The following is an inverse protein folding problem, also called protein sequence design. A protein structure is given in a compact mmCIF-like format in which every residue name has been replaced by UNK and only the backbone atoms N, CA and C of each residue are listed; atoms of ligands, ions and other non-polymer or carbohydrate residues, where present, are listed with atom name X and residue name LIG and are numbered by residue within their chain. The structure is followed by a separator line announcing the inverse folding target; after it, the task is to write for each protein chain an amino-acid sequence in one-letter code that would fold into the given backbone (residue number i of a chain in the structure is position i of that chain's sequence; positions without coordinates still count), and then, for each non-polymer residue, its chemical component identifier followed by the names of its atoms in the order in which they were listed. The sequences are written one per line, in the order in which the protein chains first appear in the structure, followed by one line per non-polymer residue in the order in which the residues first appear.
data_IF_529687918248
#
_entry.id   IF_529687918248
#
_cell.length_a   1.000
_cell.length_b   1.000
_cell.length_c   1.000
_cell.angle_alpha   90.00
_cell.angle_beta   90.00
_cell.angle_gamma   90.00
#
_symmetry.space_group_name_H-M   'P 1'
#
loop_
_entity.id
_entity.type
_entity.pdbx_description
1 polymer ?
#
# COMPACT_ATOMS: atom_id res chain seq x y z
N UNK A 1 46.11 -21.28 -29.25
CA UNK A 1 44.93 -21.12 -27.79
C UNK A 1 45.69 -20.48 -27.24
N UNK A 2 45.58 -19.54 -26.37
CA UNK A 2 46.75 -18.90 -25.60
C UNK A 2 45.73 -19.12 -24.08
N UNK A 3 46.58 -20.60 -23.00
CA UNK A 3 45.96 -20.76 -22.06
C UNK A 3 46.24 -19.69 -20.95
N UNK A 4 47.03 -18.63 -21.36
CA UNK A 4 46.89 -17.01 -20.86
C UNK A 4 45.43 -16.81 -20.16
N UNK A 5 44.10 -16.92 -20.71
CA UNK A 5 43.50 -15.98 -20.63
C UNK A 5 42.44 -16.95 -19.72
N UNK A 6 42.48 -18.28 -19.70
CA UNK A 6 41.74 -19.25 -18.65
C UNK A 6 41.70 -18.84 -17.10
N UNK A 7 42.43 -17.95 -16.50
CA UNK A 7 42.32 -17.59 -15.46
C UNK A 7 41.58 -16.06 -14.95
N UNK A 8 41.41 -15.25 -16.53
CA UNK A 8 40.59 -14.26 -16.58
C UNK A 8 39.13 -14.77 -17.10
N UNK A 9 38.97 -15.49 -17.50
CA UNK A 9 37.76 -16.15 -17.88
C UNK A 9 36.84 -17.04 -16.88
N UNK A 10 37.84 -17.69 -15.92
CA UNK A 10 37.34 -17.87 -14.86
C UNK A 10 36.85 -16.86 -13.46
N UNK A 11 37.60 -15.91 -13.50
CA UNK A 11 37.16 -14.76 -12.85
C UNK A 11 36.43 -14.23 -13.23
N UNK A 12 35.92 -14.07 -13.83
CA UNK A 12 34.61 -13.47 -14.69
C UNK A 12 33.45 -13.87 -15.13
N UNK A 13 33.06 -15.44 -15.02
CA UNK A 13 32.52 -16.60 -14.63
C UNK A 13 32.23 -16.33 -13.60
N UNK A 14 33.44 -16.40 -12.17
CA UNK A 14 32.54 -16.35 -10.77
C UNK A 14 32.24 -15.17 -10.62
N UNK A 15 32.48 -13.80 -11.04
CA UNK A 15 32.09 -12.46 -10.85
C UNK A 15 30.74 -12.89 -11.11
N UNK A 16 30.08 -13.48 -12.22
CA UNK A 16 28.88 -13.04 -12.95
C UNK A 16 27.93 -14.40 -12.28
N UNK A 17 28.20 -15.49 -11.74
CA UNK A 17 27.73 -16.67 -10.80
C UNK A 17 27.43 -15.55 -9.21
N UNK A 18 27.95 -14.71 -8.69
CA UNK A 18 27.96 -14.05 -7.85
C UNK A 18 26.75 -12.93 -8.06
N UNK A 19 26.88 -12.22 -9.16
CA UNK A 19 25.65 -11.37 -9.60
C UNK A 19 24.37 -12.06 -9.66
N UNK A 20 24.08 -13.23 -10.24
CA UNK A 20 23.20 -14.28 -10.12
C UNK A 20 22.78 -14.48 -9.25
N UNK A 21 23.37 -15.07 -8.27
CA UNK A 21 23.28 -15.33 -6.91
C UNK A 21 22.49 -13.78 -6.16
N UNK A 22 23.21 -12.70 -6.45
CA UNK A 22 22.81 -11.46 -5.65
C UNK A 22 21.52 -11.33 -6.13
N UNK A 23 21.26 -11.58 -7.19
CA UNK A 23 19.61 -11.31 -8.41
C UNK A 23 18.40 -12.18 -7.65
N UNK A 24 18.91 -13.60 -8.06
CA UNK A 24 18.08 -14.57 -7.15
C UNK A 24 17.89 -14.57 -5.83
N UNK A 25 18.69 -14.32 -4.85
CA UNK A 25 18.50 -13.40 -3.45
C UNK A 25 17.90 -12.13 -3.24
N UNK A 26 17.51 -11.63 -3.88
CA UNK A 26 16.55 -10.13 -3.52
C UNK A 26 15.67 -10.72 -3.10
N UNK A 27 16.02 -11.32 -1.48
CA UNK A 27 15.27 -11.09 -0.44
C UNK A 27 13.88 -9.35 -0.60
N UNK A 28 12.85 -10.39 -1.19
CA UNK A 28 11.90 -8.78 -0.24
C UNK A 28 12.11 -8.46 1.11
N UNK A 29 12.58 -7.47 1.41
CA UNK A 29 12.26 -7.40 3.01
C UNK A 29 11.40 -7.22 3.69
N UNK A 30 12.00 -8.35 4.82
CA UNK A 30 10.67 -8.68 5.50
C UNK A 30 10.31 -7.81 6.93
N UNK A 31 9.45 -7.43 6.93
CA UNK A 31 9.27 -6.00 7.85
C UNK A 31 8.84 -7.20 9.04
N UNK A 32 9.33 -7.05 10.22
CA UNK A 32 8.77 -8.28 11.11
C UNK A 32 6.58 -7.88 11.44
N UNK A 33 6.66 -9.34 11.84
CA UNK A 33 5.47 -9.83 12.41
C UNK A 33 4.61 -9.25 13.15
N UNK A 34 3.52 -8.65 12.84
CA UNK A 34 2.25 -9.36 13.50
C UNK A 34 1.14 -9.11 12.73
N UNK A 35 0.27 -9.71 12.99
CA UNK A 35 -1.30 -10.52 13.38
C UNK A 35 -1.79 -11.22 12.36
N UNK A 36 -1.76 -12.33 11.99
CA UNK A 36 -3.59 -13.04 11.84
C UNK A 36 -4.55 -12.49 10.85
N UNK A 37 -4.87 -12.61 9.95
CA UNK A 37 -6.06 -12.54 9.05
C UNK A 37 -5.98 -13.49 7.96
N UNK A 38 -6.54 -14.28 7.99
CA UNK A 38 -7.13 -15.79 6.88
C UNK A 38 -7.51 -14.95 5.83
N UNK A 39 -7.45 -15.89 5.15
CA UNK A 39 -7.34 -15.48 3.55
C UNK A 39 -8.86 -16.33 3.22
N UNK A 40 -9.38 -14.90 2.98
CA UNK A 40 -11.05 -14.92 2.48
C UNK A 40 -11.37 -14.05 1.82
N UNK A 41 -11.91 -13.75 0.43
CA UNK A 41 -12.83 -13.11 -0.54
C UNK A 41 -12.54 -11.70 -0.62
N UNK A 42 -11.90 -11.17 -1.74
CA UNK A 42 -12.27 -10.01 -2.03
C UNK A 42 -13.45 -9.71 -2.99
N UNK A 43 -14.62 -9.84 -2.63
CA UNK A 43 -15.77 -9.42 -2.55
C UNK A 43 -16.09 -8.20 -1.46
N UNK A 44 -15.91 -7.05 -2.04
CA UNK A 44 -16.13 -5.48 -1.79
C UNK A 44 -17.31 -5.86 -1.27
N UNK A 45 -17.71 -6.09 0.22
CA UNK A 45 -19.41 -5.92 0.33
C UNK A 45 -19.61 -4.63 0.65
N UNK A 46 -20.22 -4.64 -0.70
CA UNK A 46 -20.98 -3.34 -0.95
C UNK A 46 -22.14 -2.78 -0.72
N UNK A 47 -22.98 -4.20 0.43
CA UNK A 47 -24.02 -4.09 0.81
C UNK A 47 -24.32 -2.78 2.30
N UNK A 48 -23.52 -1.88 2.64
CA UNK A 48 -23.36 -1.80 3.99
C UNK A 48 -23.35 -0.01 3.29
N UNK A 49 -23.92 0.79 2.32
CA UNK A 49 -24.58 1.24 1.84
C UNK A 49 -23.47 2.98 1.83
N UNK A 50 -21.97 2.48 2.14
CA UNK A 50 -20.69 2.83 1.94
C UNK A 50 -20.49 3.49 0.04
N UNK A 51 -20.73 4.73 -0.40
CA UNK A 51 -20.72 4.40 -1.92
C UNK A 51 -19.01 4.96 -2.11
N UNK A 52 -17.91 4.01 -2.94
CA UNK A 52 -16.62 3.75 -3.35
C UNK A 52 -16.40 4.87 -4.34
N UNK A 53 -17.28 5.03 -5.13
CA UNK A 53 -16.94 6.00 -6.57
C UNK A 53 -16.26 7.14 -5.81
N UNK A 54 -15.19 7.25 -6.88
CA UNK A 54 -14.16 8.27 -6.48
C UNK A 54 -14.66 9.89 -7.49
N UNK A 55 -15.16 9.96 -8.15
CA UNK A 55 -15.62 10.98 -8.81
C UNK A 55 -16.12 11.89 -8.60
N UNK A 56 -16.90 11.71 -7.36
CA UNK A 56 -17.28 12.58 -6.93
C UNK A 56 -16.77 13.47 -5.32
N UNK A 57 -15.38 12.57 -4.95
CA UNK A 57 -14.67 13.30 -4.48
C UNK A 57 -14.17 14.64 -4.08
N UNK A 58 -14.94 15.22 -3.22
CA UNK A 58 -14.32 16.42 -2.85
C UNK A 58 -13.57 16.61 -1.46
N UNK A 59 -12.73 17.87 -1.18
CA UNK A 59 -11.34 17.61 -0.64
C UNK A 59 -11.87 19.14 0.69
N UNK A 60 -11.90 18.40 1.61
CA UNK A 60 -11.79 19.66 2.39
C UNK A 60 -10.69 20.30 3.04
N UNK A 61 -10.81 21.82 2.96
CA UNK A 61 -9.40 22.94 3.32
C UNK A 61 -8.66 21.90 5.09
N UNK A 62 -9.44 21.01 5.50
CA UNK A 62 -8.35 20.27 6.43
C UNK A 62 -7.95 19.26 5.98
N UNK A 63 -8.48 18.16 5.12
CA UNK A 63 -8.11 17.09 4.31
C UNK A 63 -7.14 17.83 3.43
N UNK A 64 -6.87 18.73 2.74
CA UNK A 64 -6.02 19.16 1.66
C UNK A 64 -4.50 19.51 2.63
N UNK A 65 -4.92 20.44 4.06
CA UNK A 65 -3.99 20.44 4.80
C UNK A 65 -3.01 19.56 5.26
N UNK A 66 -3.95 18.39 5.82
CA UNK A 66 -3.19 17.53 6.38
C UNK A 66 -2.42 16.22 5.08
N UNK A 67 -3.00 16.39 3.79
CA UNK A 67 -2.44 15.67 2.69
C UNK A 67 -0.91 16.64 2.60
N UNK A 68 -0.92 18.07 2.67
CA UNK A 68 0.34 18.71 2.37
C UNK A 68 1.33 17.99 3.52
N UNK A 69 0.79 18.51 4.38
CA UNK A 69 1.71 17.77 5.75
C UNK A 69 1.99 16.71 6.16
N UNK A 70 1.11 15.87 5.33
CA UNK A 70 1.92 13.97 6.13
C UNK A 70 2.18 13.96 4.18
N UNK A 71 2.43 14.71 3.08
CA UNK A 71 2.54 13.95 1.68
C UNK A 71 1.98 12.87 1.32
N UNK A 72 0.62 13.45 1.48
CA UNK A 72 -0.41 12.22 1.04
C UNK A 72 -0.90 12.58 -0.27
N UNK A 73 -0.92 12.07 -1.32
CA UNK A 73 -1.34 12.47 -2.78
C UNK A 73 -3.03 12.13 -2.72
N UNK A 74 -3.80 12.97 -3.88
CA UNK A 74 -4.68 12.19 -4.28
C UNK A 74 -5.17 10.92 -4.74
N UNK A 75 -4.10 10.49 -5.40
CA UNK A 75 -3.98 9.42 -5.82
C UNK A 75 -4.25 8.04 -4.52
N UNK A 76 -3.34 8.46 -3.76
CA UNK A 76 -3.52 7.49 -2.38
C UNK A 76 -5.06 7.35 -1.59
N UNK A 77 -5.34 8.81 -1.39
CA UNK A 77 -7.06 9.27 -0.86
C UNK A 77 -7.55 8.00 -1.81
N UNK A 78 -7.68 8.11 -3.39
CA UNK A 78 -8.48 7.84 -4.10
C UNK A 78 -8.52 6.14 -3.72
N UNK A 79 -7.46 5.31 -4.03
CA UNK A 79 -7.34 4.17 -4.08
C UNK A 79 -7.45 3.31 -2.52
N UNK A 80 -7.56 4.69 -0.81
CA UNK A 80 -7.65 3.73 -0.06
C UNK A 80 -9.04 3.85 -0.19
N UNK A 81 -10.40 4.86 -0.70
CA UNK A 81 -11.27 4.89 -0.84
C UNK A 81 -11.79 3.52 -1.36
N UNK A 82 -11.28 2.91 -2.36
CA UNK A 82 -11.50 2.05 -2.96
C UNK A 82 -11.11 0.43 -2.88
N UNK A 83 -10.27 0.55 -1.90
CA UNK A 83 -9.66 -0.82 -1.72
C UNK A 83 -9.29 -0.68 0.40
N UNK A 84 -9.11 0.37 0.33
CA UNK A 84 -8.94 0.38 2.26
C UNK A 84 -10.35 -0.48 2.77
N UNK A 85 -9.99 -0.62 4.19
CA UNK A 85 -10.57 -1.33 4.67
C UNK A 85 -11.18 -0.48 5.80
N UNK A 86 -12.90 -0.13 5.86
CA UNK A 86 -13.62 0.27 6.68
C UNK A 86 -13.83 0.09 8.08
N UNK A 87 -12.99 1.16 8.96
CA UNK A 87 -13.33 0.37 10.76
C UNK A 87 -14.61 1.14 10.92
N UNK A 88 -15.33 0.04 11.17
CA UNK A 88 -17.04 0.66 12.29
C UNK A 88 -17.05 0.96 13.26
N UNK A 89 -15.92 0.41 13.74
CA UNK A 89 -15.68 0.88 15.41
C UNK A 89 -14.98 2.50 15.34
N UNK A 90 -14.39 2.71 14.72
CA UNK A 90 -14.05 4.25 14.53
C UNK A 90 -15.02 4.93 13.43
N UNK A 91 -15.85 4.80 12.66
CA UNK A 91 -16.93 5.26 12.36
C UNK A 91 -18.17 5.56 13.18
N UNK A 92 -18.70 6.82 12.36
CA UNK A 92 -19.74 7.23 13.14
C UNK A 92 -20.89 7.71 12.18
N UNK A 93 -21.70 6.11 12.50
CA UNK A 93 -22.97 5.75 11.38
C UNK A 93 -23.90 6.42 12.47
N UNK A 94 -24.36 6.59 13.18
CA UNK A 94 -24.92 7.07 14.16
C UNK A 94 -25.85 8.69 13.60
N UNK A 95 -25.04 9.29 13.35
CA UNK A 95 -24.97 10.74 12.44
C UNK A 95 -26.13 10.34 11.41
N UNK A 96 -27.56 10.62 11.27
CA UNK A 96 -28.50 10.33 10.22
C UNK A 96 -28.42 11.36 9.28
N UNK A 97 -28.04 12.62 9.66
CA UNK A 97 -27.74 13.77 8.82
C UNK A 97 -26.49 13.11 8.02
N UNK A 98 -25.47 13.32 8.32
CA UNK A 98 -23.70 13.01 8.01
C UNK A 98 -23.10 11.88 8.66
N UNK A 99 -23.55 10.40 8.42
CA UNK A 99 -22.49 9.36 8.61
C UNK A 99 -21.56 9.11 7.87
N UNK A 100 -20.23 9.31 8.68
CA UNK A 100 -18.75 9.30 8.70
C UNK A 100 -17.87 7.84 8.80
N UNK A 101 -17.61 7.93 7.26
CA UNK A 101 -16.77 6.78 7.39
C UNK A 101 -15.38 6.19 7.77
N UNK A 102 -14.94 5.72 8.42
CA UNK A 102 -13.53 6.22 8.64
C UNK A 102 -12.80 4.91 8.12
N UNK A 103 -12.10 4.94 6.95
CA UNK A 103 -11.47 3.72 6.25
C UNK A 103 -9.51 4.02 6.51
N UNK A 104 -9.53 2.61 6.95
CA UNK A 104 -8.05 2.49 7.29
C UNK A 104 -6.88 1.91 5.82
N UNK A 105 -5.67 2.39 5.62
CA UNK A 105 -4.80 1.77 4.69
C UNK A 105 -3.62 2.21 4.49
N UNK A 106 -2.70 1.92 3.76
CA UNK A 106 -1.44 2.31 3.61
C UNK A 106 -1.17 2.39 2.67
N UNK A 107 -0.02 4.20 2.73
CA UNK A 107 0.34 5.02 1.71
C UNK A 107 1.68 4.18 0.60
N UNK A 108 1.64 4.85 -0.29
CA UNK A 108 2.82 4.25 -1.47
C UNK A 108 4.15 4.22 -0.15
N UNK A 109 4.22 5.46 0.82
CA UNK A 109 5.43 5.22 1.23
C UNK A 109 5.46 4.48 2.63
N UNK A 110 4.23 3.69 3.04
CA UNK A 110 4.35 2.90 3.97
C UNK A 110 3.34 3.41 5.19
N UNK A 111 2.72 4.85 5.44
CA UNK A 111 2.27 4.91 6.07
C UNK A 111 1.04 4.76 6.23
N UNK A 112 0.48 3.89 7.92
CA UNK A 112 -0.71 3.67 7.77
C UNK A 112 -1.49 4.80 8.26
N UNK A 113 -2.51 4.86 7.67
CA UNK A 113 -3.56 6.17 7.68
C UNK A 113 -4.78 5.87 7.71
N UNK A 114 -5.69 6.62 8.19
CA UNK A 114 -6.96 6.70 8.33
C UNK A 114 -7.31 8.09 7.52
N UNK A 115 -8.24 7.85 7.13
CA UNK A 115 -9.03 8.48 6.19
C UNK A 115 -10.55 8.91 6.36
N UNK A 116 -11.34 9.83 7.14
CA UNK A 116 -12.58 9.98 7.03
C UNK A 116 -13.32 10.47 6.20
N UNK A 117 -14.40 9.84 5.34
CA UNK A 117 -15.50 10.42 4.46
C UNK A 117 -16.53 10.70 4.87
N UNK A 118 -17.29 11.60 4.68
CA UNK A 118 -18.66 11.80 5.54
C UNK A 118 -19.48 12.71 4.36
#
# INVERSE_FOLDING_TARGET
MNKKWYPYILLGGLLLLIVLIKIIKKEPILVPAKKTTTTRSTKTDRSRGFDRRVSYLQYSAHAKCRMKCRKITQAEVKEIMQDGKINYYKSDLQNARCPRYAVEGITDDGQRVRIIYA
#
